data_IF_788440445158
#
_entry.id   IF_788440445158
#
_cell.length_a   1.000
_cell.length_b   1.000
_cell.length_c   1.000
_cell.angle_alpha   90.00
_cell.angle_beta   90.00
_cell.angle_gamma   90.00
#
_symmetry.space_group_name_H-M   'P 1'
#
loop_
_entity.id
_entity.type
_entity.pdbx_description
1 polymer ?
#
# COMPACT_ATOMS: atom_id res chain seq x y z
N UNK A 1 -8.21 -7.39 -13.22
CA UNK A 1 -7.73 -7.81 -11.84
C UNK A 1 -6.61 -5.97 -11.17
N UNK A 2 -7.13 -5.40 -10.38
CA UNK A 2 -6.21 -4.74 -10.04
C UNK A 2 -4.81 -4.82 -10.08
N UNK A 3 -3.60 -4.18 -10.35
CA UNK A 3 -1.99 -4.51 -10.57
C UNK A 3 -1.46 -3.37 -9.46
N UNK A 4 -1.93 -4.14 -7.98
CA UNK A 4 -1.27 -3.58 -7.08
C UNK A 4 0.24 -3.17 -6.79
N UNK A 5 0.77 -4.19 -7.49
CA UNK A 5 2.20 -3.89 -7.45
C UNK A 5 2.57 -2.94 -8.00
N UNK A 6 2.16 -2.24 -9.37
CA UNK A 6 2.60 -1.06 -10.17
C UNK A 6 2.29 0.01 -8.91
N UNK A 7 1.28 0.17 -8.26
CA UNK A 7 0.72 0.79 -7.43
C UNK A 7 1.46 1.21 -6.45
N UNK A 8 2.00 -0.02 -5.68
CA UNK A 8 3.29 -0.10 -4.67
C UNK A 8 4.79 0.62 -5.56
N UNK A 9 4.82 0.29 -6.28
CA UNK A 9 6.33 0.31 -7.40
C UNK A 9 5.79 2.40 -7.28
N UNK A 10 4.94 2.75 -7.55
CA UNK A 10 5.28 4.20 -8.11
C UNK A 10 5.00 5.12 -7.06
N UNK A 11 4.23 4.38 -5.67
CA UNK A 11 4.26 5.38 -4.45
C UNK A 11 5.85 5.16 -4.01
N UNK A 12 6.79 4.03 -3.96
CA UNK A 12 7.66 3.86 -4.29
C UNK A 12 8.99 4.76 -4.44
N UNK A 13 8.77 4.33 -5.56
CA UNK A 13 9.69 5.84 -6.60
C UNK A 13 9.14 7.13 -6.36
N UNK A 14 7.84 7.48 -5.71
CA UNK A 14 7.69 8.71 -5.09
C UNK A 14 8.34 8.98 -3.92
N UNK A 15 8.80 8.38 -3.11
CA UNK A 15 9.54 7.81 -1.66
C UNK A 15 8.06 8.13 -0.87
N UNK A 16 7.13 8.10 -0.71
CA UNK A 16 6.20 8.53 0.05
C UNK A 16 5.82 6.95 0.60
N UNK A 17 6.37 7.17 2.14
CA UNK A 17 6.27 6.23 2.98
C UNK A 17 4.63 5.73 3.96
N UNK A 18 4.54 4.44 3.23
CA UNK A 18 3.45 3.79 3.96
C UNK A 18 3.25 2.77 4.26
N UNK A 19 2.41 1.65 4.76
CA UNK A 19 2.34 0.40 5.24
C UNK A 19 1.00 0.15 4.48
N UNK A 20 1.04 -1.02 4.17
CA UNK A 20 0.37 -2.04 3.42
C UNK A 20 -0.72 -2.53 4.84
N UNK A 21 -2.02 -2.58 4.82
CA UNK A 21 -2.57 -3.41 6.01
C UNK A 21 -3.84 -3.84 5.62
N UNK A 22 -4.71 -4.70 5.68
CA UNK A 22 -6.12 -4.87 5.81
C UNK A 22 -5.78 -6.39 4.72
N UNK A 23 -6.55 -6.66 4.02
CA UNK A 23 -6.81 -7.89 3.23
C UNK A 23 -5.38 -8.36 2.93
N UNK A 24 -4.65 -7.50 1.66
CA UNK A 24 -3.38 -8.03 1.20
C UNK A 24 -2.17 -8.07 2.18
N UNK A 25 -2.21 -7.69 3.72
CA UNK A 25 -1.13 -7.62 4.19
C UNK A 25 -1.43 -9.32 4.62
N UNK A 26 -2.28 -9.68 5.21
CA UNK A 26 -2.59 -10.89 5.52
C UNK A 26 -2.31 -11.51 4.54
N UNK A 27 -2.60 -11.58 3.37
CA UNK A 27 -2.26 -12.57 2.42
C UNK A 27 -0.64 -12.68 2.02
N UNK A 28 -0.20 -11.47 2.29
CA UNK A 28 1.21 -11.30 1.78
C UNK A 28 1.96 -12.18 3.11
N UNK A 29 1.36 -12.33 4.37
CA UNK A 29 1.86 -13.47 5.53
C UNK A 29 1.74 -14.29 5.23
N UNK A 30 1.02 -15.02 4.04
CA UNK A 30 0.85 -15.99 3.95
C UNK A 30 -0.69 -16.67 4.43
N UNK A 31 -1.64 -16.29 4.89
CA UNK A 31 -2.42 -16.46 5.09
C UNK A 31 -3.67 -16.23 4.68
N UNK A 32 -4.30 -17.00 3.53
CA UNK A 32 -5.25 -17.03 2.43
C UNK A 32 -6.32 -16.23 2.66
N UNK A 33 -6.69 -14.92 1.83
CA UNK A 33 -7.96 -14.28 2.56
C UNK A 33 -8.58 -14.04 1.36
N UNK A 34 -9.78 -13.94 0.90
CA UNK A 34 -10.53 -12.86 -0.13
C UNK A 34 -10.71 -11.96 0.23
N UNK A 35 -10.22 -10.93 -0.63
CA UNK A 35 -10.07 -9.14 -0.81
C UNK A 35 -9.77 -8.82 -2.26
N UNK A 36 -10.57 -7.13 -2.43
CA UNK A 36 -11.16 -6.81 -3.71
C UNK A 36 -10.00 -5.74 -3.61
N UNK A 37 -9.77 -5.24 -2.50
CA UNK A 37 -9.05 -3.72 -2.22
C UNK A 37 -7.64 -3.81 -1.66
N UNK A 38 -7.05 -2.44 -1.89
CA UNK A 38 -5.86 -2.47 -1.35
C UNK A 38 -6.30 -1.52 0.06
N UNK A 39 -5.77 -1.81 1.05
CA UNK A 39 -5.67 -0.89 2.92
C UNK A 39 -4.35 -0.22 2.50
N UNK A 40 -3.99 1.22 2.83
CA UNK A 40 -2.64 1.21 2.76
C UNK A 40 -2.95 2.44 3.89
N UNK A 41 -1.71 2.90 5.00
CA UNK A 41 -2.23 3.55 6.12
C UNK A 41 -0.89 4.70 5.98
N UNK A 42 -0.41 5.83 5.65
CA UNK A 42 0.11 6.73 5.13
C UNK A 42 1.08 7.49 6.46
N UNK A 43 2.27 7.77 6.34
CA UNK A 43 3.26 8.52 7.38
C UNK A 43 2.72 9.96 7.06
N UNK A 44 1.70 10.61 8.41
CA UNK A 44 0.60 11.77 7.78
C UNK A 44 2.09 12.94 8.23
N UNK A 45 3.09 12.98 8.35
CA UNK A 45 4.41 14.17 8.54
C UNK A 45 4.20 14.93 6.84
N UNK A 46 3.90 15.84 6.98
CA UNK A 46 3.80 17.07 6.00
C UNK A 46 4.43 16.59 4.52
N UNK A 47 5.89 16.20 4.76
CA UNK A 47 6.57 16.06 3.66
C UNK A 47 6.32 15.06 2.97
N UNK A 48 5.74 14.00 3.84
CA UNK A 48 5.20 12.83 2.85
C UNK A 48 3.77 13.44 2.30
N UNK A 49 3.37 13.78 2.57
CA UNK A 49 1.75 14.40 2.05
C UNK A 49 1.31 14.93 0.74
N UNK A 50 2.91 16.21 0.58
CA UNK A 50 3.55 16.89 -0.56
C UNK A 50 3.62 16.16 -1.95
N UNK A 51 3.74 14.59 -1.83
CA UNK A 51 4.51 14.15 -2.63
C UNK A 51 3.44 13.47 -3.54
N UNK A 52 2.03 13.13 -2.93
CA UNK A 52 0.79 12.70 -3.50
C UNK A 52 -0.08 12.93 -4.05
#
# INVERSE_FOLDING_TARGET
MLDYLAIFKRLNEKGIRYIVVGGIAVNLYGIPRMTYDIDLILDLEDKNLETI
#
